data_IF_846657655991
#
_entry.id   IF_846657655991
#
_cell.length_a   1.000
_cell.length_b   1.000
_cell.length_c   1.000
_cell.angle_alpha   90.00
_cell.angle_beta   90.00
_cell.angle_gamma   90.00
#
_symmetry.space_group_name_H-M   'P 1'
#
loop_
_entity.id
_entity.type
_entity.pdbx_description
1 polymer ?
#
# COMPACT_ATOMS: atom_id res chain seq x y z
N UNK A 1 -37.69 16.99 57.25
CA UNK A 1 -37.49 16.18 56.68
C UNK A 1 -36.41 15.70 55.85
N UNK A 2 -35.20 15.67 56.62
CA UNK A 2 -34.08 15.61 55.50
C UNK A 2 -33.97 14.41 54.52
N UNK A 3 -33.81 14.83 53.41
CA UNK A 3 -33.46 13.84 52.06
C UNK A 3 -32.31 13.27 52.18
N UNK A 4 -32.69 11.58 52.73
CA UNK A 4 -31.39 10.78 52.76
C UNK A 4 -31.14 10.65 51.22
N UNK A 5 -30.01 11.20 50.39
CA UNK A 5 -29.32 11.15 49.38
C UNK A 5 -29.07 9.75 49.66
N UNK A 6 -29.61 8.60 49.07
CA UNK A 6 -29.72 7.17 48.64
C UNK A 6 -28.29 7.11 47.76
N UNK A 7 -26.93 6.61 48.11
CA UNK A 7 -25.93 6.67 47.55
C UNK A 7 -25.86 5.44 46.34
N UNK A 8 -24.55 5.12 44.94
CA UNK A 8 -24.71 3.64 44.85
C UNK A 8 -25.05 3.01 45.55
N UNK A 9 -24.90 1.75 45.81
CA UNK A 9 -24.34 0.34 46.35
C UNK A 9 -23.45 -0.42 45.31
N UNK A 10 -22.53 -0.93 46.08
CA UNK A 10 -21.09 -2.16 45.65
C UNK A 10 -22.43 -3.22 44.56
N UNK A 11 -21.77 -2.97 43.47
CA UNK A 11 -22.67 -3.87 42.45
C UNK A 11 -22.97 -2.76 41.18
N UNK A 12 -23.49 -2.16 41.94
CA UNK A 12 -24.98 -1.10 40.68
C UNK A 12 -23.53 -0.39 39.70
N UNK A 13 -24.94 -0.32 38.29
CA UNK A 13 -24.61 0.40 37.46
C UNK A 13 -25.08 1.86 37.34
N UNK A 14 -23.95 2.72 37.18
CA UNK A 14 -24.33 4.25 36.79
C UNK A 14 -23.37 4.76 36.11
N UNK A 15 -23.75 5.98 35.60
CA UNK A 15 -22.69 6.74 34.66
C UNK A 15 -21.73 7.55 35.65
N UNK A 16 -20.68 7.66 34.70
CA UNK A 16 -19.45 8.48 35.04
C UNK A 16 -19.59 9.74 34.58
N UNK A 17 -19.82 10.65 34.85
CA UNK A 17 -20.06 11.78 33.99
C UNK A 17 -18.92 12.85 33.32
N UNK A 18 -17.49 12.68 33.91
CA UNK A 18 -16.24 12.94 33.69
C UNK A 18 -15.70 12.08 32.56
N UNK A 19 -16.21 10.73 33.02
CA UNK A 19 -15.51 9.82 31.79
C UNK A 19 -16.37 9.45 30.30
N UNK A 20 -18.11 9.98 30.62
CA UNK A 20 -18.89 9.92 29.94
C UNK A 20 -19.05 8.47 29.75
N UNK A 21 -18.85 7.89 30.01
CA UNK A 21 -19.10 6.17 30.17
C UNK A 21 -20.11 5.47 31.07
N UNK A 22 -20.15 4.21 31.17
CA UNK A 22 -21.05 3.51 32.23
C UNK A 22 -20.09 2.77 33.12
N UNK A 23 -19.97 2.44 34.60
CA UNK A 23 -19.17 2.00 35.14
C UNK A 23 -19.86 1.53 35.99
N UNK A 24 -19.30 0.55 37.04
CA UNK A 24 -20.08 -0.34 37.87
C UNK A 24 -19.38 -0.44 39.19
N UNK A 25 -20.11 0.40 40.53
CA UNK A 25 -19.32 -0.13 41.81
C UNK A 25 -18.68 -0.86 42.02
N UNK A 26 -17.44 -1.05 41.89
CA UNK A 26 -16.59 -1.85 42.86
C UNK A 26 -16.65 -2.26 44.41
N UNK A 27 -16.31 -0.23 44.53
CA UNK A 27 -16.19 -0.02 46.18
C UNK A 27 -17.12 0.97 47.15
N UNK A 28 -17.27 1.13 47.79
CA UNK A 28 -18.02 1.90 48.18
C UNK A 28 -17.19 2.18 49.98
N UNK A 29 -16.68 3.43 49.92
CA UNK A 29 -15.97 4.08 51.47
C UNK A 29 -16.65 4.96 52.19
N UNK A 30 -17.08 5.27 53.37
CA UNK A 30 -16.97 6.29 53.64
C UNK A 30 -16.28 7.09 54.47
N UNK A 31 -15.80 8.35 54.63
CA UNK A 31 -14.34 8.90 55.17
C UNK A 31 -14.80 10.11 55.71
N UNK A 32 -15.44 10.31 57.01
CA UNK A 32 -15.28 11.39 57.49
C UNK A 32 -16.72 12.24 56.66
N UNK A 33 -18.10 11.92 56.58
CA UNK A 33 -19.20 12.22 56.07
C UNK A 33 -18.90 12.01 54.79
N UNK A 34 -18.02 12.41 53.83
CA UNK A 34 -18.00 12.20 52.38
C UNK A 34 -17.80 10.55 51.81
N UNK A 35 -18.59 10.23 50.73
CA UNK A 35 -18.40 8.80 50.39
C UNK A 35 -17.79 9.23 48.73
N UNK A 36 -16.62 7.90 48.69
CA UNK A 36 -15.79 8.10 47.92
C UNK A 36 -16.30 5.99 47.28
N UNK A 37 -16.13 6.39 46.03
CA UNK A 37 -16.49 5.18 45.11
C UNK A 37 -14.85 4.59 44.46
N UNK A 38 -15.28 3.17 44.29
CA UNK A 38 -14.02 2.69 43.43
C UNK A 38 -15.05 2.48 42.08
N UNK A 39 -15.00 2.64 41.26
CA UNK A 39 -15.66 2.33 39.78
C UNK A 39 -14.75 1.62 38.58
N UNK A 40 -15.21 0.40 38.03
CA UNK A 40 -15.06 -0.32 37.49
C UNK A 40 -15.17 0.58 35.72
N UNK A 41 -14.49 1.05 34.97
CA UNK A 41 -15.01 1.45 33.56
C UNK A 41 -15.06 0.30 32.30
N UNK A 42 -15.45 -0.35 31.92
CA UNK A 42 -15.13 -1.61 31.16
C UNK A 42 -14.55 -0.90 29.90
N UNK A 43 -15.22 -0.06 29.69
CA UNK A 43 -14.81 0.31 28.26
C UNK A 43 -13.10 0.98 28.00
N UNK A 44 -12.41 0.36 29.32
CA UNK A 44 -11.10 1.44 29.72
C UNK A 44 -10.38 0.00 30.24
N UNK A 45 -11.07 -0.94 30.55
CA UNK A 45 -10.44 -1.75 31.74
C UNK A 45 -9.83 -1.33 32.63
N UNK A 46 -10.18 -0.57 33.30
CA UNK A 46 -9.79 0.18 34.66
C UNK A 46 -10.43 0.70 35.74
N UNK A 47 -9.77 0.81 36.28
CA UNK A 47 -10.67 1.13 37.99
C UNK A 47 -10.50 2.62 38.53
N UNK A 48 -11.15 3.56 38.78
CA UNK A 48 -10.87 5.29 38.94
C UNK A 48 -11.74 5.15 40.05
N UNK A 49 -11.25 6.15 41.05
CA UNK A 49 -11.91 6.41 42.04
C UNK A 49 -13.10 7.80 41.67
N UNK A 50 -14.22 7.66 41.96
CA UNK A 50 -15.47 8.62 42.17
C UNK A 50 -15.37 8.99 42.95
N UNK A 51 -16.29 10.56 43.26
CA UNK A 51 -17.30 11.20 44.14
C UNK A 51 -18.38 10.81 43.50
N UNK A 52 -19.53 11.44 44.85
CA UNK A 52 -21.33 10.69 44.99
C UNK A 52 -21.12 11.84 43.79
N UNK A 53 -21.10 13.38 43.73
CA UNK A 53 -21.10 14.21 42.72
C UNK A 53 -20.17 13.70 40.91
N UNK A 54 -19.74 12.93 40.88
CA UNK A 54 -19.12 12.74 39.38
C UNK A 54 -20.23 11.07 39.35
N UNK A 55 -20.98 10.73 40.04
CA UNK A 55 -21.89 9.43 39.31
C UNK A 55 -23.23 9.85 39.23
N UNK A 56 -24.23 9.57 38.39
CA UNK A 56 -25.40 9.51 38.03
C UNK A 56 -26.24 8.28 37.29
N UNK A 57 -27.34 8.59 37.63
CA UNK A 57 -28.31 7.05 37.43
C UNK A 57 -27.98 6.76 35.60
N UNK A 58 -27.78 5.96 35.37
CA UNK A 58 -27.80 5.18 34.08
C UNK A 58 -28.84 5.39 33.77
N UNK A 59 -29.98 5.37 33.83
CA UNK A 59 -31.50 5.86 33.17
C UNK A 59 -31.40 6.85 32.85
N UNK A 60 -30.78 7.79 33.43
CA UNK A 60 -30.75 9.38 33.05
C UNK A 60 -30.22 9.89 31.84
N UNK A 61 -29.35 9.05 31.45
CA UNK A 61 -28.71 9.29 29.98
C UNK A 61 -29.49 8.76 28.86
N UNK A 62 -30.15 9.68 28.44
CA UNK A 62 -31.14 9.45 27.85
C UNK A 62 -30.38 9.63 26.26
N UNK A 63 -29.69 8.75 25.28
CA UNK A 63 -28.97 9.48 24.41
C UNK A 63 -30.17 9.73 23.24
N UNK A 64 -29.70 10.99 22.54
CA UNK A 64 -30.41 11.03 21.46
C UNK A 64 -30.72 10.54 20.28
N UNK A 65 -32.03 10.47 19.59
CA UNK A 65 -31.59 9.89 18.15
C UNK A 65 -30.61 10.33 17.27
N UNK A 66 -30.06 11.22 17.17
CA UNK A 66 -29.10 11.90 16.61
C UNK A 66 -27.48 11.21 16.94
N UNK A 67 -27.27 10.83 18.23
CA UNK A 67 -26.13 9.90 18.64
C UNK A 67 -25.71 9.30 18.81
N UNK A 68 -27.19 8.25 18.67
CA UNK A 68 -27.62 6.67 18.20
C UNK A 68 -27.35 6.54 16.81
N UNK A 69 -27.87 7.80 15.91
CA UNK A 69 -27.88 7.45 14.11
C UNK A 69 -26.20 7.44 14.15
N UNK A 70 -25.56 8.71 14.59
CA UNK A 70 -24.03 8.54 14.46
C UNK A 70 -23.02 7.44 14.97
N UNK A 71 -23.58 6.78 15.93
CA UNK A 71 -22.61 5.82 16.78
C UNK A 71 -22.97 4.82 15.63
N UNK A 72 -24.56 4.29 15.45
CA UNK A 72 -24.39 3.13 15.07
C UNK A 72 -23.90 3.35 13.30
N UNK A 73 -23.89 4.93 12.47
CA UNK A 73 -23.40 4.76 11.25
C UNK A 73 -21.57 4.87 11.66
N UNK A 74 -21.38 5.58 12.53
CA UNK A 74 -19.40 4.99 12.99
C UNK A 74 -19.05 3.42 12.61
N UNK A 75 -20.23 2.77 14.04
CA UNK A 75 -20.32 1.32 13.80
C UNK A 75 -20.36 0.98 12.70
N UNK A 76 -20.77 0.87 11.94
CA UNK A 76 -21.08 0.57 10.40
C UNK A 76 -20.16 0.77 9.57
N UNK A 77 -19.31 2.09 9.57
CA UNK A 77 -18.43 2.47 8.66
C UNK A 77 -16.73 1.56 9.53
N UNK A 78 -17.15 1.65 10.25
CA UNK A 78 -15.98 0.27 11.06
C UNK A 78 -16.17 -0.94 10.50
N UNK A 79 -17.11 -1.42 10.68
CA UNK A 79 -17.22 -2.57 10.27
C UNK A 79 -17.10 -2.75 8.69
N UNK A 80 -17.51 -2.19 7.75
CA UNK A 80 -17.21 -1.62 6.28
C UNK A 80 -15.81 -1.67 6.31
N UNK A 81 -15.19 -0.85 7.07
CA UNK A 81 -13.64 -0.87 7.16
C UNK A 81 -12.50 -2.08 7.34
N UNK A 82 -13.21 -2.92 8.56
CA UNK A 82 -12.79 -4.15 8.95
C UNK A 82 -12.52 -5.24 8.02
N UNK A 83 -13.71 -5.03 6.77
CA UNK A 83 -13.40 -6.48 5.43
C UNK A 83 -12.69 -5.41 4.79
N UNK A 84 -12.24 -4.56 5.09
CA UNK A 84 -11.22 -3.58 4.09
C UNK A 84 -10.10 -2.51 4.86
N UNK A 85 -9.60 -3.15 6.11
CA UNK A 85 -8.76 -2.03 6.43
C UNK A 85 -7.07 -2.16 5.91
N UNK A 86 -7.05 -0.86 5.67
CA UNK A 86 -5.73 -1.47 5.05
C UNK A 86 -5.14 -0.86 6.12
N UNK A 87 -4.25 -1.70 5.99
CA UNK A 87 -3.34 -1.86 7.05
C UNK A 87 -1.83 -0.70 7.10
N UNK A 88 -1.47 -0.77 6.07
CA UNK A 88 -0.55 0.04 5.29
C UNK A 88 -0.33 1.23 6.19
N UNK A 89 -1.28 2.37 5.74
CA UNK A 89 -1.83 3.63 6.34
C UNK A 89 -1.14 3.76 7.62
N UNK A 90 -1.96 2.37 8.23
CA UNK A 90 -2.22 3.07 9.87
C UNK A 90 -0.83 2.41 10.83
N UNK A 91 0.51 1.86 10.07
CA UNK A 91 1.55 1.29 10.30
C UNK A 91 2.76 2.54 10.05
N UNK A 92 2.60 3.29 8.85
CA UNK A 92 3.62 4.01 8.02
C UNK A 92 3.56 4.94 8.90
N UNK A 93 4.77 5.57 8.73
CA UNK A 93 5.11 6.79 9.26
C UNK A 93 4.33 8.51 8.28
N UNK A 94 3.91 8.03 7.13
CA UNK A 94 3.22 9.12 6.24
C UNK A 94 1.82 9.12 6.77
N UNK A 95 0.97 9.98 6.72
CA UNK A 95 -0.20 10.67 6.97
C UNK A 95 -0.84 10.33 5.13
N UNK A 96 -1.08 9.27 4.91
CA UNK A 96 -1.58 9.13 3.44
C UNK A 96 -2.47 10.17 2.88
N UNK A 97 -2.30 10.97 1.72
CA UNK A 97 -3.81 11.95 1.03
C UNK A 97 -4.64 11.01 0.71
N UNK A 98 -5.99 11.36 0.74
CA UNK A 98 -7.16 10.90 0.42
C UNK A 98 -7.19 10.30 -1.00
N UNK A 99 -6.19 10.87 -1.81
CA UNK A 99 -6.42 10.28 -3.22
C UNK A 99 -5.50 8.78 -3.34
N UNK A 100 -4.21 8.58 -1.97
CA UNK A 100 -3.47 7.65 -2.02
C UNK A 100 -4.10 6.25 -1.53
N UNK A 101 -5.01 7.00 -0.77
CA UNK A 101 -6.15 5.92 0.34
C UNK A 101 -6.77 5.02 -0.93
N UNK A 102 -7.82 5.94 -1.64
CA UNK A 102 -8.41 5.24 -3.03
C UNK A 102 -7.84 4.29 -4.15
N UNK A 103 -6.56 5.47 -4.39
CA UNK A 103 -5.63 4.28 -5.50
C UNK A 103 -5.53 3.09 -4.54
N UNK A 104 -4.95 2.74 -3.34
CA UNK A 104 -4.98 1.39 -2.45
C UNK A 104 -5.73 0.68 -2.67
N UNK A 105 -7.23 1.16 -1.93
CA UNK A 105 -8.37 0.62 -2.04
C UNK A 105 -9.02 -0.05 -3.19
N UNK A 106 -8.48 0.63 -4.28
CA UNK A 106 -9.16 0.33 -5.88
C UNK A 106 -8.09 -0.50 -6.07
N UNK A 107 -7.00 -0.57 -5.54
CA UNK A 107 -6.02 -2.40 -6.15
C UNK A 107 -5.99 -3.21 -5.40
N UNK A 108 -6.14 -3.19 -4.22
CA UNK A 108 -6.70 -4.13 -2.94
C UNK A 108 -8.11 -4.72 -3.86
N UNK A 109 -9.00 -3.93 -4.06
CA UNK A 109 -10.74 -4.59 -4.32
C UNK A 109 -10.55 -5.87 -5.39
N UNK A 110 -9.31 -6.05 -6.02
CA UNK A 110 -9.69 -7.25 -6.93
C UNK A 110 -8.36 -8.11 -6.77
N UNK A 111 -8.58 -9.61 -7.07
CA UNK A 111 -7.51 -10.67 -6.38
C UNK A 111 -6.60 -10.14 -7.17
N UNK A 112 -6.26 -9.79 -8.80
CA UNK A 112 -5.33 -9.81 -9.75
C UNK A 112 -4.92 -8.15 -9.60
N UNK A 113 -3.58 -7.95 -8.39
CA UNK A 113 -3.01 -6.79 -8.62
C UNK A 113 -2.22 -6.41 -10.17
N UNK A 114 -2.66 -5.74 -11.32
CA UNK A 114 -2.30 -5.85 -11.83
C UNK A 114 -2.54 -3.72 -13.18
N UNK A 115 -1.82 -3.26 -12.00
CA UNK A 115 -2.19 -2.09 -12.54
C UNK A 115 -0.87 -0.99 -13.34
N UNK A 116 -1.74 -0.13 -14.03
CA UNK A 116 -0.87 1.88 -14.25
C UNK A 116 -1.26 2.61 -13.24
N UNK A 117 0.16 2.90 -12.60
CA UNK A 117 -0.15 4.14 -11.78
C UNK A 117 -0.20 5.40 -12.65
N UNK A 118 -1.34 6.02 -13.19
CA UNK A 118 -0.95 7.29 -13.84
C UNK A 118 -0.95 8.73 -13.83
N UNK A 119 -0.57 9.40 -12.32
CA UNK A 119 -1.28 9.99 -11.08
C UNK A 119 -0.03 11.11 -12.52
N UNK A 120 -0.54 12.24 -12.26
CA UNK A 120 0.72 13.53 -12.58
C UNK A 120 2.17 13.47 -11.64
N UNK A 121 2.78 14.18 -12.58
CA UNK A 121 4.38 14.23 -11.97
C UNK A 121 4.08 15.20 -10.44
N UNK A 122 4.93 14.49 -9.29
CA UNK A 122 4.72 14.91 -7.81
C UNK A 122 4.10 14.56 -7.61
N UNK A 123 2.92 13.93 -7.30
CA UNK A 123 1.55 13.08 -6.39
C UNK A 123 2.22 12.07 -5.98
N UNK A 124 3.25 11.59 -5.97
CA UNK A 124 3.80 10.89 -4.99
C UNK A 124 3.60 9.27 -5.47
N UNK A 125 3.44 9.15 -6.57
CA UNK A 125 3.57 7.77 -7.26
C UNK A 125 4.51 6.83 -6.28
N UNK A 126 6.03 7.12 -6.20
CA UNK A 126 6.47 6.49 -5.20
C UNK A 126 5.97 5.66 -3.91
N UNK A 127 5.31 6.47 -3.00
CA UNK A 127 4.48 6.59 -1.74
C UNK A 127 3.24 5.82 -2.04
N UNK A 128 2.47 5.61 -3.07
CA UNK A 128 1.54 4.92 -3.57
C UNK A 128 1.65 3.72 -3.51
N UNK A 129 2.63 3.32 -4.51
CA UNK A 129 3.41 2.05 -4.69
C UNK A 129 3.81 1.68 -3.12
N UNK A 130 4.58 2.42 -2.66
CA UNK A 130 5.19 1.68 -1.48
C UNK A 130 3.88 1.30 -0.48
N UNK A 131 2.76 2.23 -0.30
CA UNK A 131 1.46 2.15 0.51
C UNK A 131 0.94 0.79 0.03
N UNK A 132 0.89 0.17 -1.45
CA UNK A 132 0.40 -1.29 -1.88
C UNK A 132 1.57 -2.29 -1.92
N UNK A 133 2.37 -1.95 -1.85
CA UNK A 133 3.95 -2.84 -1.25
C UNK A 133 3.66 -3.00 0.09
N UNK A 134 3.55 -1.82 0.93
CA UNK A 134 3.34 -2.41 2.08
C UNK A 134 2.08 -3.56 2.74
N UNK A 135 0.91 -2.92 1.45
CA UNK A 135 -0.26 -3.57 2.32
C UNK A 135 0.30 -5.17 1.79
N UNK A 136 0.64 -5.34 0.69
CA UNK A 136 0.14 -7.00 0.35
C UNK A 136 1.57 -7.60 0.98
N UNK A 137 2.56 -7.12 1.44
CA UNK A 137 3.32 -7.42 2.61
C UNK A 137 3.44 -8.29 4.38
N UNK A 138 1.64 -6.96 4.59
CA UNK A 138 1.11 -6.62 5.72
C UNK A 138 0.02 -8.42 5.47
N UNK A 139 -0.71 -8.15 4.81
CA UNK A 139 -1.67 -9.77 4.19
C UNK A 139 -0.85 -10.96 3.67
N UNK A 140 0.39 -11.27 3.39
CA UNK A 140 1.34 -11.67 3.84
C UNK A 140 1.22 -12.09 1.99
N UNK A 141 0.66 -11.42 1.21
CA UNK A 141 0.76 -11.70 -0.29
C UNK A 141 1.87 -11.83 -1.03
N UNK A 142 2.72 -10.34 -0.27
CA UNK A 142 4.12 -10.51 -0.99
C UNK A 142 5.13 -10.55 -0.34
N UNK A 143 6.31 -11.76 -0.56
CA UNK A 143 7.48 -11.63 -0.22
C UNK A 143 8.93 -10.59 -0.74
N UNK A 144 8.66 -11.48 -1.76
CA UNK A 144 9.40 -10.88 -3.05
C UNK A 144 9.18 -9.61 -4.05
N UNK A 145 10.08 -8.63 -3.78
CA UNK A 145 9.56 -7.89 -4.48
C UNK A 145 10.57 -7.40 -4.98
N UNK A 146 10.74 -7.21 -6.93
CA UNK A 146 11.50 -6.32 -7.35
C UNK A 146 10.99 -5.13 -8.16
N UNK A 147 11.93 -3.66 -7.87
CA UNK A 147 11.83 -2.77 -8.52
C UNK A 147 12.33 -2.18 -9.22
N UNK A 148 12.09 -2.13 -10.98
CA UNK A 148 12.78 -1.63 -11.87
C UNK A 148 12.65 -0.05 -11.94
N UNK A 149 13.52 0.62 -11.93
CA UNK A 149 14.01 1.99 -11.83
C UNK A 149 14.66 2.78 -13.03
N UNK A 150 14.36 3.65 -13.34
CA UNK A 150 15.47 4.65 -14.06
C UNK A 150 17.11 5.29 -12.69
N UNK A 151 18.49 4.60 -13.45
CA UNK A 151 19.14 4.66 -12.89
C UNK A 151 19.18 6.11 -11.79
N UNK A 152 18.87 7.18 -12.17
CA UNK A 152 18.74 8.35 -11.23
C UNK A 152 17.78 8.60 -10.19
N UNK A 153 17.08 7.51 -10.47
CA UNK A 153 15.61 7.24 -9.33
C UNK A 153 15.88 6.10 -8.12
N UNK A 154 16.89 5.31 -8.37
CA UNK A 154 16.98 4.02 -7.41
C UNK A 154 17.19 4.66 -5.90
N UNK A 155 18.11 5.88 -6.03
CA UNK A 155 18.20 6.06 -4.53
C UNK A 155 17.25 6.91 -4.06
N UNK A 156 16.38 7.54 -4.56
CA UNK A 156 15.00 8.33 -4.23
C UNK A 156 14.10 7.33 -4.13
N UNK A 157 14.00 6.01 -4.64
CA UNK A 157 13.40 5.42 -3.87
C UNK A 157 13.64 4.58 -3.15
N UNK A 158 15.07 3.70 -2.83
CA UNK A 158 15.27 3.10 -1.07
C UNK A 158 14.82 4.33 -0.37
N UNK A 159 15.44 5.19 -0.23
CA UNK A 159 15.19 6.86 0.65
C UNK A 159 13.36 6.64 0.78
N UNK A 160 12.71 6.78 0.22
CA UNK A 160 11.58 6.86 0.17
C UNK A 160 10.70 5.49 0.94
N UNK A 161 11.42 4.27 0.28
CA UNK A 161 11.14 2.93 0.78
C UNK A 161 11.34 2.63 2.52
N UNK A 162 12.52 2.99 2.96
CA UNK A 162 13.10 3.34 4.13
C UNK A 162 12.77 4.50 5.15
N UNK A 163 12.41 5.45 4.73
CA UNK A 163 11.75 6.44 5.65
C UNK A 163 10.43 6.92 5.60
N UNK A 164 9.43 5.83 4.87
CA UNK A 164 8.48 6.18 5.16
C UNK A 164 7.64 4.93 5.17
N UNK A 165 8.41 3.93 4.94
CA UNK A 165 7.46 2.38 5.25
C UNK A 165 8.31 1.47 6.07
N UNK A 166 10.02 1.76 6.02
CA UNK A 166 10.70 1.57 6.71
C UNK A 166 11.24 -0.01 6.18
N UNK A 167 10.96 -0.27 4.94
CA UNK A 167 11.21 -1.16 4.16
C UNK A 167 12.75 -0.63 3.17
N UNK A 168 13.66 -2.05 3.50
CA UNK A 168 14.97 -2.46 3.09
C UNK A 168 15.08 -2.73 1.62
N UNK A 169 15.08 -2.20 0.68
CA UNK A 169 15.58 -2.81 -0.55
C UNK A 169 16.50 -2.62 -0.96
N UNK A 170 17.13 -3.79 -1.08
CA UNK A 170 18.32 -3.68 -1.65
C UNK A 170 19.19 -3.13 -3.49
N UNK A 171 19.68 -2.27 -2.96
CA UNK A 171 20.22 -2.01 -5.02
C UNK A 171 21.24 -2.92 -5.14
N UNK A 172 21.06 -3.72 -6.08
CA UNK A 172 21.95 -4.93 -6.94
C UNK A 172 22.65 -4.10 -7.81
N UNK A 173 23.27 -3.95 -8.03
CA UNK A 173 24.19 -3.30 -9.55
C UNK A 173 24.75 -4.84 -10.38
N UNK A 174 24.03 -4.79 -11.60
CA UNK A 174 24.82 -5.61 -11.93
C UNK A 174 26.26 -6.03 -12.65
N UNK A 175 27.66 -5.11 -12.44
CA UNK A 175 28.37 -5.61 -12.44
C UNK A 175 28.81 -6.19 -11.20
N UNK A 176 28.42 -5.93 -10.26
CA UNK A 176 28.66 -6.70 -8.67
C UNK A 176 28.08 -8.00 -8.62
N UNK A 177 27.32 -8.63 -9.99
CA UNK A 177 26.67 -9.89 -10.02
C UNK A 177 28.07 -10.88 -10.40
N UNK A 178 28.76 -10.09 -11.51
CA UNK A 178 30.01 -11.46 -11.87
C UNK A 178 30.85 -11.24 -10.85
N UNK A 179 31.33 -10.46 -9.94
CA UNK A 179 32.09 -10.35 -9.47
C UNK A 179 31.85 -11.40 -8.05
N UNK A 180 30.75 -11.47 -7.56
CA UNK A 180 30.16 -12.39 -6.72
C UNK A 180 30.24 -13.83 -7.10
N UNK A 181 30.02 -14.24 -8.28
CA UNK A 181 29.66 -15.77 -8.73
C UNK A 181 31.40 -16.10 -8.61
N UNK A 182 32.34 -15.48 -8.76
CA UNK A 182 33.65 -16.10 -8.80
C UNK A 182 34.06 -16.46 -7.35
N UNK A 183 33.14 -16.48 -5.84
CA UNK A 183 32.98 -17.18 -4.76
C UNK A 183 31.91 -17.61 -4.72
N UNK A 184 31.39 -17.70 -5.50
CA UNK A 184 30.13 -19.07 -5.12
C UNK A 184 29.70 -19.79 -6.79
N UNK A 185 29.09 -21.02 -6.13
CA UNK A 185 28.64 -21.85 -7.26
C UNK A 185 28.09 -21.75 -8.52
N UNK A 186 27.85 -21.75 -9.71
CA UNK A 186 27.49 -21.90 -10.68
C UNK A 186 25.86 -21.62 -10.48
N UNK A 187 25.14 -22.33 -9.61
CA UNK A 187 24.17 -22.93 -9.37
C UNK A 187 22.96 -21.62 -8.66
N UNK A 188 23.82 -21.05 -7.75
CA UNK A 188 22.80 -20.35 -7.30
C UNK A 188 22.77 -18.67 -7.58
N UNK A 189 21.03 -18.77 -7.91
CA UNK A 189 20.38 -17.59 -8.63
C UNK A 189 20.88 -16.32 -7.29
N UNK A 190 21.57 -15.41 -7.93
CA UNK A 190 22.27 -14.12 -7.09
C UNK A 190 20.81 -13.34 -6.87
N UNK A 191 19.57 -12.98 -7.21
CA UNK A 191 18.88 -12.25 -7.30
C UNK A 191 18.01 -13.29 -5.92
N UNK A 192 18.56 -14.30 -5.75
CA UNK A 192 17.28 -14.73 -4.56
C UNK A 192 18.09 -14.01 -3.22
N UNK A 193 19.34 -13.83 -3.14
CA UNK A 193 20.12 -13.27 -1.86
C UNK A 193 19.28 -12.43 -0.92
N UNK A 194 18.25 -11.49 -1.35
CA UNK A 194 17.33 -10.62 -0.91
C UNK A 194 15.71 -10.87 -1.48
N UNK A 195 14.69 -10.66 -0.29
CA UNK A 195 13.80 -10.56 -0.71
C UNK A 195 13.35 -9.67 -1.48
N UNK A 196 13.97 -8.33 -1.31
CA UNK A 196 13.60 -6.82 -2.01
C UNK A 196 14.75 -6.24 -2.64
N UNK A 197 14.91 -5.98 -3.88
CA UNK A 197 15.25 -6.00 -4.47
C UNK A 197 15.11 -4.63 -5.43
N UNK A 198 16.18 -4.18 -6.04
CA UNK A 198 15.98 -2.66 -6.78
C UNK A 198 17.47 -2.56 -7.77
N UNK A 199 17.06 -2.37 -8.97
CA UNK A 199 17.50 -2.53 -10.27
C UNK A 199 17.91 -1.21 -11.04
N UNK A 200 18.35 -0.86 -11.93
CA UNK A 200 18.41 -0.09 -12.62
C UNK A 200 17.66 -0.74 -13.97
N UNK A 201 16.67 -0.22 -14.81
CA UNK A 201 16.22 -0.88 -16.43
C UNK A 201 17.69 -0.88 -17.52
N UNK A 202 18.27 -0.17 -17.38
CA UNK A 202 19.22 -0.82 -18.44
C UNK A 202 20.10 -1.09 -18.38
N UNK A 203 20.60 -2.07 -16.78
CA UNK A 203 21.45 -2.82 -16.56
C UNK A 203 20.98 -3.95 -16.76
N UNK A 204 19.53 -4.43 -17.09
CA UNK A 204 19.07 -5.87 -16.73
C UNK A 204 18.26 -6.08 -18.28
N UNK A 205 18.26 -5.23 -18.61
CA UNK A 205 17.78 -5.38 -20.18
C UNK A 205 19.12 -6.37 -20.90
N UNK A 206 18.05 -7.54 -21.71
CA UNK A 206 18.98 -8.32 -22.61
C UNK A 206 19.78 -7.60 -24.03
N UNK A 207 20.75 -7.91 -24.00
CA UNK A 207 21.41 -8.13 -25.15
C UNK A 207 21.83 -8.44 -26.25
N UNK A 208 21.46 -8.06 -27.76
CA UNK A 208 21.57 -8.72 -28.72
C UNK A 208 23.17 -8.72 -29.70
N UNK A 209 23.77 -7.12 -29.46
CA UNK A 209 24.93 -7.24 -29.89
C UNK A 209 25.83 -6.11 -28.96
N UNK A 210 27.30 -6.50 -28.88
CA UNK A 210 27.52 -5.43 -28.04
C UNK A 210 28.84 -5.32 -28.81
N UNK A 211 29.42 -4.23 -29.05
CA UNK A 211 31.25 -3.83 -29.89
C UNK A 211 32.14 -4.52 -29.35
N UNK A 212 32.62 -5.54 -29.58
CA UNK A 212 33.94 -6.03 -28.94
C UNK A 212 33.82 -7.33 -28.12
N UNK A 213 32.40 -7.81 -28.10
CA UNK A 213 32.18 -9.02 -27.07
C UNK A 213 32.17 -10.02 -27.81
N UNK A 214 32.08 -10.93 -27.28
CA UNK A 214 32.05 -12.44 -28.02
C UNK A 214 30.69 -13.20 -27.55
N UNK A 215 30.04 -14.14 -28.31
CA UNK A 215 29.01 -14.32 -28.34
C UNK A 215 28.72 -15.61 -26.74
N UNK A 216 29.52 -15.57 -26.49
CA UNK A 216 29.49 -16.22 -24.71
C UNK A 216 29.67 -15.23 -23.55
N UNK A 217 30.19 -13.92 -23.59
CA UNK A 217 29.94 -13.00 -23.32
C UNK A 217 28.82 -12.48 -23.10
N UNK A 218 27.92 -12.36 -24.35
CA UNK A 218 26.70 -12.07 -24.51
C UNK A 218 25.79 -12.62 -23.77
N UNK A 219 26.01 -14.18 -23.68
CA UNK A 219 25.29 -15.19 -23.25
C UNK A 219 25.78 -15.28 -21.85
N UNK A 220 26.54 -14.89 -21.24
CA UNK A 220 26.54 -14.60 -20.03
C UNK A 220 26.03 -13.85 -19.14
N UNK A 221 26.22 -12.42 -19.79
CA UNK A 221 25.59 -11.49 -19.68
C UNK A 221 23.58 -11.38 -19.42
N UNK A 222 23.32 -12.30 -20.60
CA UNK A 222 21.96 -12.47 -20.63
C UNK A 222 21.59 -13.00 -19.56
N UNK A 223 22.11 -14.53 -18.95
CA UNK A 223 22.10 -14.91 -18.49
C UNK A 223 21.72 -14.49 -17.00
N UNK A 224 22.61 -14.36 -16.38
CA UNK A 224 23.04 -13.40 -15.35
C UNK A 224 22.17 -12.10 -14.86
N UNK A 225 21.60 -11.42 -15.84
CA UNK A 225 21.03 -10.11 -15.71
C UNK A 225 19.58 -10.09 -16.20
N UNK A 226 19.35 -11.07 -16.79
CA UNK A 226 18.05 -11.31 -17.71
C UNK A 226 17.21 -12.54 -17.33
N UNK A 227 17.88 -13.65 -17.60
CA UNK A 227 17.06 -14.79 -17.16
C UNK A 227 16.87 -15.47 -15.98
N UNK A 228 18.37 -14.87 -14.95
CA UNK A 228 18.65 -14.91 -13.44
C UNK A 228 17.28 -14.40 -12.93
N UNK A 229 17.19 -12.87 -13.01
CA UNK A 229 16.58 -11.56 -12.70
C UNK A 229 14.82 -12.51 -12.95
N UNK A 230 14.53 -12.91 -14.06
CA UNK A 230 13.29 -13.25 -14.53
C UNK A 230 13.02 -14.98 -13.69
N UNK A 231 13.76 -15.68 -13.14
CA UNK A 231 13.83 -17.01 -12.62
C UNK A 231 13.71 -16.76 -11.17
N UNK A 232 13.62 -15.72 -10.72
CA UNK A 232 13.98 -15.31 -9.35
C UNK A 232 12.58 -15.58 -8.00
N UNK A 233 11.40 -15.86 -9.12
CA UNK A 233 10.55 -16.23 -8.12
C UNK A 233 9.28 -14.82 -7.68
N UNK A 234 9.52 -14.02 -8.34
CA UNK A 234 8.96 -12.68 -7.42
C UNK A 234 7.49 -12.69 -7.41
N UNK A 235 6.98 -11.79 -6.33
CA UNK A 235 5.44 -11.78 -5.86
C UNK A 235 4.96 -10.73 -6.54
N UNK A 236 6.00 -9.69 -6.15
CA UNK A 236 5.37 -8.03 -7.08
C UNK A 236 6.74 -7.53 -7.83
N UNK A 237 6.57 -7.24 -8.69
CA UNK A 237 6.91 -6.30 -9.78
C UNK A 237 6.62 -4.99 -9.80
N UNK A 238 7.28 -4.18 -9.41
CA UNK A 238 7.18 -2.88 -9.54
C UNK A 238 8.26 -1.70 -11.22
N UNK A 239 7.85 -1.39 -11.74
CA UNK A 239 8.61 -0.72 -13.13
C UNK A 239 7.90 0.87 -13.07
N UNK A 240 9.00 1.49 -13.01
CA UNK A 240 8.98 2.90 -12.76
C UNK A 240 9.68 3.71 -14.29
N UNK A 241 8.65 4.69 -14.24
CA UNK A 241 8.34 5.17 -15.81
C UNK A 241 8.13 4.47 -16.79
N UNK A 242 7.40 3.31 -16.76
CA UNK A 242 7.03 2.76 -17.33
C UNK A 242 6.79 3.51 -18.69
N UNK A 243 6.58 4.28 -19.19
CA UNK A 243 6.45 4.75 -20.78
C UNK A 243 7.72 4.76 -21.49
N UNK A 244 9.29 4.13 -20.76
CA UNK A 244 10.38 3.84 -21.44
C UNK A 244 9.96 2.69 -21.76
N UNK A 245 9.03 1.48 -21.64
CA UNK A 245 8.73 0.52 -22.59
C UNK A 245 8.59 0.28 -23.56
N UNK A 246 7.83 1.30 -23.94
CA UNK A 246 6.92 1.21 -24.93
C UNK A 246 7.06 1.56 -26.65
N UNK A 247 8.11 1.77 -26.93
CA UNK A 247 9.22 2.58 -28.30
C UNK A 247 9.41 1.44 -29.13
N UNK A 248 10.77 2.08 -30.21
CA UNK A 248 11.63 2.30 -30.82
C UNK A 248 13.02 1.00 -30.40
N UNK A 249 13.52 0.26 -31.46
CA UNK A 249 14.32 -0.33 -31.51
C UNK A 249 15.19 -0.71 -29.84
N UNK A 250 15.87 0.03 -29.58
CA UNK A 250 16.74 -0.13 -27.99
C UNK A 250 15.54 -0.42 -27.23
N UNK A 251 14.03 0.12 -27.88
CA UNK A 251 13.23 -0.52 -26.53
C UNK A 251 12.53 -1.21 -27.10
N UNK A 252 13.10 -2.41 -28.17
CA UNK A 252 12.31 -3.67 -27.94
C UNK A 252 13.38 -4.47 -26.84
N UNK A 253 14.38 -4.37 -26.67
CA UNK A 253 15.47 -4.98 -25.45
C UNK A 253 14.32 -4.96 -24.39
N UNK A 254 13.92 -3.59 -23.56
CA UNK A 254 13.23 -2.98 -23.06
C UNK A 254 11.69 -3.27 -22.81
N UNK A 255 10.79 -3.74 -23.88
CA UNK A 255 9.78 -4.44 -24.34
C UNK A 255 9.54 -5.61 -23.77
N UNK A 256 10.90 -6.48 -24.73
CA UNK A 256 11.36 -8.43 -23.84
C UNK A 256 11.49 -8.31 -22.53
N UNK A 257 12.13 -7.47 -21.36
CA UNK A 257 12.46 -7.40 -20.16
C UNK A 257 10.77 -7.38 -19.61
N UNK A 258 9.88 -6.23 -20.24
CA UNK A 258 8.68 -5.97 -19.25
C UNK A 258 7.64 -6.87 -19.37
N UNK A 259 7.55 -7.62 -20.72
CA UNK A 259 7.03 -8.74 -20.86
C UNK A 259 7.74 -10.02 -20.13
N UNK A 260 8.69 -10.19 -19.83
CA UNK A 260 9.39 -11.32 -19.16
C UNK A 260 8.91 -11.25 -17.72
N UNK A 261 9.25 -10.14 -17.12
CA UNK A 261 9.10 -9.33 -15.75
C UNK A 261 7.62 -9.65 -15.39
N UNK A 262 6.80 -9.60 -16.61
CA UNK A 262 5.08 -9.50 -16.63
C UNK A 262 4.70 -10.58 -16.23
N UNK A 263 5.13 -11.27 -16.73
CA UNK A 263 4.98 -13.04 -16.87
C UNK A 263 5.24 -13.44 -15.45
N UNK A 264 6.78 -13.33 -15.03
CA UNK A 264 7.53 -13.57 -13.80
C UNK A 264 6.81 -13.39 -12.37
N UNK A 265 6.02 -12.68 -12.24
CA UNK A 265 5.14 -12.74 -10.95
C UNK A 265 3.79 -11.64 -10.88
N UNK A 266 2.88 -12.99 -10.01
CA UNK A 266 1.49 -12.23 -10.23
C UNK A 266 0.77 -10.99 -10.09
N UNK A 267 1.83 -10.26 -9.86
CA UNK A 267 1.41 -9.02 -9.29
C UNK A 267 2.29 -7.57 -9.96
N UNK A 268 1.98 -6.97 -10.47
CA UNK A 268 2.67 -5.84 -11.16
C UNK A 268 2.64 -4.41 -11.40
N UNK A 269 2.88 -3.65 -11.01
CA UNK A 269 2.50 -2.02 -10.57
C UNK A 269 3.27 -1.31 -11.74
N UNK A 270 3.02 -0.82 -12.95
CA UNK A 270 3.49 0.14 -13.93
C UNK A 270 3.67 2.03 -13.36
N UNK A 271 4.25 2.40 -13.34
CA UNK A 271 4.18 3.60 -12.74
C UNK A 271 4.19 4.51 -14.08
N UNK A 272 3.25 5.59 -14.56
CA UNK A 272 4.25 6.34 -15.32
C UNK A 272 3.32 7.75 -15.28
N UNK A 273 4.09 8.92 -15.52
CA UNK A 273 3.47 10.31 -15.15
C UNK A 273 2.93 10.56 -16.72
N UNK A 274 2.65 10.09 -17.86
CA UNK A 274 2.67 10.33 -19.43
C UNK A 274 2.48 8.73 -19.88
N UNK A 275 1.54 8.01 -19.31
CA UNK A 275 1.24 6.51 -20.00
C UNK A 275 1.16 6.75 -21.86
N UNK A 276 0.82 7.67 -22.36
CA UNK A 276 0.57 7.80 -23.80
C UNK A 276 0.98 9.40 -23.97
N UNK A 277 1.89 8.96 -24.61
CA UNK A 277 2.93 10.10 -25.16
C UNK A 277 2.34 10.62 -26.99
N UNK A 278 1.20 10.07 -27.34
CA UNK A 278 0.64 10.68 -28.34
C UNK A 278 0.67 9.24 -29.44
N UNK A 279 1.40 8.30 -28.73
CA UNK A 279 1.76 7.34 -29.51
C UNK A 279 0.36 5.88 -29.24
N UNK A 280 -0.20 5.55 -30.09
CA UNK A 280 -0.87 4.38 -29.78
C UNK A 280 -0.22 2.93 -29.66
N UNK A 281 0.31 2.81 -30.18
CA UNK A 281 1.60 1.65 -29.99
C UNK A 281 1.91 1.30 -29.46
N UNK A 282 2.99 2.05 -28.46
CA UNK A 282 3.52 2.49 -27.46
C UNK A 282 2.53 2.23 -26.12
N UNK A 283 1.40 3.14 -26.20
CA UNK A 283 0.65 2.66 -25.09
C UNK A 283 0.00 1.44 -25.30
N UNK A 284 -0.44 0.77 -26.70
CA UNK A 284 -0.92 -0.80 -26.32
C UNK A 284 -0.02 -1.63 -25.67
N UNK A 285 1.50 -1.28 -25.75
CA UNK A 285 2.46 -2.09 -25.48
C UNK A 285 2.34 -2.48 -24.16
N UNK A 286 2.02 -1.14 -23.54
CA UNK A 286 2.16 -1.04 -22.18
C UNK A 286 0.36 -2.15 -21.22
N UNK A 287 -0.35 -1.82 -22.19
CA UNK A 287 -1.59 -2.44 -21.72
C UNK A 287 -1.55 -3.62 -21.94
N UNK A 288 -0.63 -4.53 -23.10
CA UNK A 288 -0.41 -6.00 -22.96
C UNK A 288 0.21 -6.52 -21.76
N UNK A 289 1.65 -5.63 -20.95
CA UNK A 289 1.91 -6.13 -19.86
C UNK A 289 1.21 -6.01 -18.59
N UNK A 290 -0.06 -5.18 -18.69
CA UNK A 290 -0.95 -5.51 -18.06
C UNK A 290 -1.65 -7.06 -18.01
N UNK A 291 -2.61 -7.18 -19.32
CA UNK A 291 -3.07 -8.23 -19.48
C UNK A 291 -3.29 -8.33 -20.83
N UNK A 292 -2.56 -9.54 -21.77
CA UNK A 292 -2.75 -9.71 -23.42
C UNK A 292 -3.78 -10.13 -23.44
N UNK A 293 -4.85 -10.49 -22.80
CA UNK A 293 -6.41 -11.46 -23.38
C UNK A 293 -6.88 -9.88 -23.96
N UNK A 294 -7.06 -8.89 -23.17
CA UNK A 294 -8.05 -7.98 -22.63
C UNK A 294 -7.31 -7.01 -23.90
N UNK A 295 -5.87 -6.84 -24.41
CA UNK A 295 -5.55 -5.78 -25.45
C UNK A 295 -4.47 -6.97 -26.41
N UNK A 296 -5.13 -7.22 -27.25
CA UNK A 296 -4.75 -8.48 -28.43
C UNK A 296 -4.17 -7.44 -29.43
N UNK A 297 -4.70 -6.36 -29.59
CA UNK A 297 -4.22 -5.26 -30.86
C UNK A 297 -4.26 -3.68 -30.61
N UNK A 298 -3.87 -3.17 -31.52
CA UNK A 298 -4.07 -1.52 -31.02
C UNK A 298 -5.34 -0.97 -30.70
N UNK A 299 -6.73 -1.49 -31.59
CA UNK A 299 -7.62 -1.07 -31.76
C UNK A 299 -8.51 -1.58 -30.79
N UNK A 300 -8.14 -2.75 -29.46
CA UNK A 300 -8.18 -3.11 -28.41
C UNK A 300 -8.35 -1.83 -27.46
N UNK A 301 -7.72 -0.95 -27.26
CA UNK A 301 -7.32 0.37 -26.62
C UNK A 301 -8.16 1.02 -26.61
N UNK A 302 -9.64 0.67 -25.91
CA UNK A 302 -10.70 1.95 -25.73
C UNK A 302 -10.57 2.62 -24.22
N UNK A 303 -11.11 3.74 -23.44
CA UNK A 303 -11.28 3.99 -22.36
C UNK A 303 -12.05 3.04 -21.71
N UNK A 304 -12.82 2.52 -21.96
CA UNK A 304 -13.62 1.41 -21.29
C UNK A 304 -13.08 -0.11 -20.89
N UNK A 305 -11.86 -0.50 -21.73
CA UNK A 305 -10.80 -1.27 -21.65
C UNK A 305 -10.00 -1.56 -21.09
N UNK A 306 -9.56 0.33 -20.96
CA UNK A 306 -8.43 0.76 -19.98
C UNK A 306 -9.05 0.80 -18.74
N UNK A 307 -9.99 1.65 -18.50
CA UNK A 307 -10.53 2.26 -16.92
C UNK A 307 -9.83 1.04 -15.70
N UNK A 308 -10.44 -0.32 -16.08
CA UNK A 308 -10.18 -1.24 -15.49
C UNK A 308 -8.73 -1.55 -14.86
N UNK A 309 -7.88 -1.05 -15.58
CA UNK A 309 -6.25 -1.43 -15.25
C UNK A 309 -5.79 -0.13 -14.82
N UNK A 310 -6.26 1.04 -15.00
CA UNK A 310 -5.47 2.33 -14.64
C UNK A 310 -6.13 3.41 -13.54
N UNK A 311 -5.34 3.41 -12.75
CA UNK A 311 -5.65 4.47 -11.29
C UNK A 311 -4.98 5.32 -12.06
N UNK A 312 -5.70 6.50 -11.74
CA UNK A 312 -5.54 7.93 -12.30
C UNK A 312 -6.12 8.68 -11.27
N UNK A 313 -5.14 9.98 -10.02
CA UNK A 313 -5.93 10.63 -9.67
C UNK A 313 -5.51 11.79 -9.95
N UNK A 314 -6.35 12.99 -10.18
CA UNK A 314 -5.84 14.70 -10.03
C UNK A 314 -5.64 15.30 -9.18
N UNK A 315 -4.56 16.20 -8.87
CA UNK A 315 -4.42 16.76 -7.09
C UNK A 315 -5.82 17.75 -7.37
N UNK A 316 -6.87 17.46 -6.72
CA UNK A 316 -7.68 18.18 -6.13
C UNK A 316 -7.23 19.51 -5.56
N UNK A 317 -7.30 20.69 -6.53
CA UNK A 317 -7.30 21.93 -5.76
C UNK A 317 -8.32 22.29 -5.35
N UNK A 318 -8.28 23.29 -4.29
CA UNK A 318 -9.43 23.58 -3.21
C UNK A 318 -10.29 24.45 -4.06
N UNK A 319 -11.21 23.26 -4.41
CA UNK A 319 -12.54 23.44 -4.94
C UNK A 319 -13.58 22.34 -5.08
N UNK A 320 -14.94 22.01 -4.60
CA UNK A 320 -15.49 21.12 -4.94
C UNK A 320 -16.25 21.20 -6.38
N UNK A 321 -16.61 19.90 -6.43
CA UNK A 321 -17.99 19.51 -7.40
C UNK A 321 -17.52 19.37 -8.60
N UNK A 322 -17.89 18.40 -9.40
CA UNK A 322 -18.28 18.32 -10.67
C UNK A 322 -17.34 17.77 -11.51
N UNK A 323 -16.91 16.50 -12.24
CA UNK A 323 -16.64 16.47 -13.55
C UNK A 323 -17.01 15.09 -13.86
N UNK A 324 -18.20 14.85 -14.10
CA UNK A 324 -18.53 13.63 -15.00
C UNK A 324 -17.30 13.14 -16.08
N UNK A 325 -17.62 12.13 -16.21
CA UNK A 325 -16.09 11.36 -17.04
C UNK A 325 -17.17 11.42 -18.86
N UNK A 326 -16.60 12.65 -20.01
CA UNK A 326 -16.87 12.20 -21.22
C UNK A 326 -15.57 11.99 -21.84
#
# INVERSE_FOLDING_TARGET
>A
MTHEVRGHGIGDWCWHARHAAPCRVVDREEIWGEIAYRVWLPGKDAVVRARTSDLSSLESVQPTSDEILHTAAAAKLLDALEDNLLLAPIQSSVVPLPHQLYALNRVMSRDRIRYLLADEVGLGKTVEAGLILRELKLRGMAKRILIVAPKGLVRQWQAEMRLHFGEHVQYIEPAELSAFRQWRSDEENLWRLHDQVICSLDSVKPLEARRGWSLEQLSTYNRERFEDLISASWDLVIIDEAHRMGGSTDQVARYKLGAALSEAAPYLLLLSATPHQGKTDQFHRLMQLLDRDSFPDETSVSSDRVRPFVVRTEKRGKRGQEAAID
#
